data_IF_306698599283
#
_entry.id   IF_306698599283
#
_cell.length_a   1.000
_cell.length_b   1.000
_cell.length_c   1.000
_cell.angle_alpha   90.00
_cell.angle_beta   90.00
_cell.angle_gamma   90.00
#
_symmetry.space_group_name_H-M   'P 1'
#
loop_
_entity.id
_entity.type
_entity.pdbx_description
1 polymer ?
#
# COMPACT_ATOMS: atom_id res chain seq x y z
N UNK A 1 -5.44 11.94 17.51
CA UNK A 1 -4.09 11.50 17.16
C UNK A 1 -4.12 12.77 15.98
N UNK A 2 -2.80 12.98 15.33
CA UNK A 2 -2.65 14.06 14.48
C UNK A 2 -2.77 13.50 13.09
N UNK A 3 -2.67 14.02 11.98
CA UNK A 3 -3.03 13.44 10.72
C UNK A 3 -1.52 12.80 9.83
N UNK A 4 -0.38 13.75 10.27
CA UNK A 4 0.65 13.39 10.32
C UNK A 4 1.53 12.15 10.75
N UNK A 5 0.76 11.83 11.78
CA UNK A 5 1.05 10.55 12.67
C UNK A 5 0.28 9.07 12.01
N UNK A 6 -0.92 9.48 11.92
CA UNK A 6 -1.69 8.38 10.81
C UNK A 6 -1.16 8.04 9.80
N UNK A 7 -0.78 9.04 8.75
CA UNK A 7 0.30 8.76 7.60
C UNK A 7 1.04 8.16 7.89
N UNK A 8 2.17 8.49 9.07
CA UNK A 8 3.47 7.75 8.85
C UNK A 8 2.89 6.44 9.15
N UNK A 9 1.91 5.92 10.19
CA UNK A 9 1.64 4.79 10.44
C UNK A 9 1.55 3.76 9.57
N UNK A 10 0.09 4.35 8.40
CA UNK A 10 -0.36 3.80 7.05
C UNK A 10 0.98 3.32 6.13
N UNK A 11 2.46 4.67 6.24
CA UNK A 11 3.44 4.28 5.51
C UNK A 11 3.85 3.16 5.88
N UNK A 12 4.23 2.79 7.22
CA UNK A 12 4.64 2.14 8.03
C UNK A 12 4.20 0.71 7.94
N UNK A 13 2.80 0.53 7.80
CA UNK A 13 2.33 -0.80 7.96
C UNK A 13 2.31 -1.20 6.67
N UNK A 14 2.19 0.02 5.60
CA UNK A 14 2.62 -1.02 4.18
C UNK A 14 3.96 -1.29 3.65
N UNK A 15 4.61 -0.69 4.58
CA UNK A 15 6.28 -1.15 3.73
C UNK A 15 6.65 -2.18 4.44
N UNK A 16 6.43 -2.12 5.93
CA UNK A 16 6.57 -3.49 6.85
C UNK A 16 5.93 -4.85 5.75
N UNK A 17 5.19 -4.90 5.43
CA UNK A 17 3.84 -5.77 4.91
C UNK A 17 4.71 -6.31 3.39
N UNK A 18 5.16 -5.41 3.03
CA UNK A 18 6.22 -5.71 1.20
C UNK A 18 7.26 -6.02 1.96
N UNK A 19 7.94 -5.68 3.21
CA UNK A 19 9.26 -5.96 3.21
C UNK A 19 9.16 -7.72 3.44
N UNK A 20 8.37 -8.21 4.39
CA UNK A 20 7.96 -9.14 5.18
C UNK A 20 7.36 -10.40 4.01
N UNK A 21 7.20 -9.85 2.75
CA UNK A 21 6.66 -10.62 1.50
C UNK A 21 7.58 -10.49 0.41
N UNK A 22 8.71 -9.73 0.55
CA UNK A 22 9.48 -9.37 -0.70
C UNK A 22 10.19 -10.71 -1.29
N UNK A 23 9.76 -11.95 -0.55
CA UNK A 23 10.48 -13.01 -1.51
C UNK A 23 9.25 -13.78 -2.13
N UNK A 24 8.26 -13.50 -2.01
CA UNK A 24 6.96 -14.36 -2.54
C UNK A 24 5.91 -13.00 -3.88
N UNK A 25 6.64 -11.85 -3.70
CA UNK A 25 5.70 -10.87 -4.34
C UNK A 25 6.50 -10.08 -5.42
N UNK A 26 6.43 -10.76 -6.76
CA UNK A 26 6.88 -9.59 -7.83
C UNK A 26 6.13 -8.47 -7.85
N UNK A 27 7.15 -7.54 -7.27
CA UNK A 27 7.02 -5.88 -7.05
C UNK A 27 6.71 -4.97 -8.33
N UNK A 28 6.91 -5.49 -9.46
CA UNK A 28 6.27 -5.24 -10.85
C UNK A 28 4.84 -5.30 -11.21
N UNK A 29 4.43 -6.11 -10.75
CA UNK A 29 3.40 -7.36 -10.99
C UNK A 29 2.47 -6.89 -9.83
N UNK A 30 3.30 -6.43 -8.29
CA UNK A 30 2.32 -5.73 -7.45
C UNK A 30 1.92 -4.26 -8.11
N UNK A 31 2.50 -3.55 -8.26
CA UNK A 31 2.46 -2.02 -8.55
C UNK A 31 1.67 -1.84 -9.68
N UNK A 32 1.88 -2.49 -10.84
CA UNK A 32 0.66 -2.02 -11.90
C UNK A 32 -0.85 -2.47 -11.09
N UNK A 33 -0.94 -3.68 -9.94
CA UNK A 33 -2.34 -3.91 -9.86
C UNK A 33 -2.56 -2.96 -9.05
N UNK A 34 -1.68 -2.68 -7.85
CA UNK A 34 -2.56 -1.79 -6.85
C UNK A 34 -2.59 -0.18 -7.52
N UNK A 35 -2.03 0.33 -8.43
CA UNK A 35 -2.37 1.27 -8.78
C UNK A 35 -3.51 1.51 -9.05
N UNK A 36 -3.81 0.65 -10.04
CA UNK A 36 -5.64 0.93 -10.39
C UNK A 36 -6.84 0.62 -8.96
N UNK A 37 -6.24 -0.06 -8.22
CA UNK A 37 -7.29 -0.54 -6.56
C UNK A 37 -7.96 1.00 -6.31
N UNK A 38 -7.34 2.27 -6.11
CA UNK A 38 -8.09 3.39 -6.00
C UNK A 38 -9.43 3.81 -6.79
N UNK A 39 -8.87 3.53 -8.05
CA UNK A 39 -9.98 4.14 -9.04
C UNK A 39 -11.64 2.77 -9.00
N UNK A 40 -10.91 1.70 -8.90
CA UNK A 40 -12.20 0.70 -8.81
C UNK A 40 -12.66 1.25 -7.19
N UNK A 41 -12.30 0.98 -6.15
CA UNK A 41 -12.84 1.01 -4.76
C UNK A 41 -13.36 2.83 -5.04
N UNK A 42 -13.50 3.86 -5.44
CA UNK A 42 -14.26 5.05 -5.97
C UNK A 42 -15.23 4.93 -6.94
N UNK A 43 -15.39 3.77 -7.45
CA UNK A 43 -16.45 3.19 -8.98
C UNK A 43 -17.04 2.49 -8.51
N UNK A 44 -16.71 1.37 -7.63
CA UNK A 44 -17.69 0.19 -6.95
C UNK A 44 -17.84 -0.10 -5.68
N UNK A 45 -17.94 1.25 -5.05
CA UNK A 45 -17.98 1.32 -3.98
C UNK A 45 -17.04 -0.15 -2.62
N UNK A 46 -17.17 0.40 -1.42
CA UNK A 46 -16.40 -0.78 -0.02
C UNK A 46 -16.78 -1.82 -0.46
N UNK A 47 -17.76 -2.09 -0.50
CA UNK A 47 -18.17 -3.83 -0.59
C UNK A 47 -17.90 -4.54 -1.82
N UNK A 48 -18.55 -3.85 -2.95
CA UNK A 48 -17.23 -4.40 -4.16
C UNK A 48 -16.43 -4.68 -4.37
N UNK A 49 -15.11 -3.87 -3.58
CA UNK A 49 -14.15 -3.80 -3.69
C UNK A 49 -13.86 -4.63 -2.94
N UNK A 50 -13.93 -4.82 -1.59
CA UNK A 50 -13.64 -5.87 -0.64
C UNK A 50 -13.74 -7.52 -1.02
N UNK A 51 -14.84 -7.48 -1.91
CA UNK A 51 -15.70 -8.68 -2.11
C UNK A 51 -14.47 -9.09 -3.47
N UNK A 52 -13.88 -8.53 -4.26
CA UNK A 52 -12.94 -8.30 -5.30
C UNK A 52 -11.77 -8.53 -4.99
N UNK A 53 -11.17 -8.50 -3.68
CA UNK A 53 -9.76 -8.50 -3.34
C UNK A 53 -10.00 -10.05 -2.78
N UNK A 54 -11.25 -10.28 -1.99
CA UNK A 54 -11.18 -11.98 -1.43
C UNK A 54 -11.19 -12.29 -2.52
N UNK A 55 -11.70 -12.54 -3.60
CA UNK A 55 -11.96 -13.70 -4.97
C UNK A 55 -10.40 -13.57 -5.35
N UNK A 56 -9.73 -13.02 -5.44
CA UNK A 56 -8.18 -12.46 -6.02
C UNK A 56 -7.22 -12.48 -5.25
N UNK A 57 -7.13 -13.03 -4.09
CA UNK A 57 -6.57 -13.44 -3.13
C UNK A 57 -5.34 -14.27 -3.18
N UNK A 58 -5.71 -14.85 -4.32
CA UNK A 58 -4.66 -16.05 -4.65
C UNK A 58 -2.84 -14.98 -5.28
N UNK A 59 -3.31 -13.66 -5.62
CA UNK A 59 -2.61 -13.29 -6.47
C UNK A 59 -2.13 -11.98 -5.33
N UNK A 60 -0.53 -11.94 -5.24
CA UNK A 60 0.28 -11.23 -3.86
C UNK A 60 -0.55 -9.90 -4.19
N UNK A 61 -0.79 -9.29 -4.95
CA UNK A 61 -1.08 -7.68 -4.93
C UNK A 61 -2.45 -7.65 -4.17
N UNK A 62 -4.02 -8.43 -4.21
CA UNK A 62 -4.58 -8.33 -3.57
C UNK A 62 -4.85 -8.80 -2.58
N UNK A 63 -3.97 -9.90 -2.36
CA UNK A 63 -3.44 -10.13 -1.03
C UNK A 63 -2.69 -9.05 -0.28
N UNK A 64 -1.97 -8.52 -0.45
CA UNK A 64 -1.17 -7.09 0.47
C UNK A 64 -2.41 -6.19 0.14
N UNK A 65 -3.52 -5.99 -0.23
CA UNK A 65 -4.25 -5.01 -0.10
C UNK A 65 -5.06 -5.61 0.93
N UNK A 66 -5.57 -6.68 0.73
CA UNK A 66 -6.61 -7.17 2.04
C UNK A 66 -6.43 -7.55 3.04
N UNK A 67 -4.62 -7.73 3.12
CA UNK A 67 -4.27 -7.58 4.75
C UNK A 67 -3.88 -6.69 5.34
N UNK A 68 -2.99 -5.25 4.54
CA UNK A 68 -2.90 -4.18 5.29
C UNK A 68 -4.25 -3.44 5.59
N UNK A 69 -5.21 -3.52 4.32
CA UNK A 69 -6.64 -3.06 4.82
C UNK A 69 -7.09 -3.47 6.28
N UNK A 70 -7.29 -4.50 6.62
CA UNK A 70 -7.77 -5.38 7.71
C UNK A 70 -6.82 -5.52 9.16
N UNK A 71 -5.59 -5.25 8.82
CA UNK A 71 -4.67 -4.60 9.82
C UNK A 71 -4.94 -3.35 10.24
N UNK A 72 -5.24 -2.10 9.50
CA UNK A 72 -5.36 -0.97 9.48
C UNK A 72 -6.95 -0.95 10.22
N UNK A 73 -7.72 -1.39 9.78
CA UNK A 73 -9.08 -1.47 10.01
C UNK A 73 -9.48 -1.58 11.32
N UNK A 74 -8.71 -2.81 11.70
CA UNK A 74 -8.51 -3.46 13.34
C UNK A 74 -7.52 -2.12 14.08
N UNK A 75 -6.75 -1.82 13.96
CA UNK A 75 -5.83 -1.07 14.76
C UNK A 75 -5.93 0.24 14.92
N UNK A 76 -7.31 1.06 14.02
CA UNK A 76 -7.89 2.22 14.11
C UNK A 76 -9.38 2.11 14.46
N UNK A 77 -9.46 1.31 15.09
CA UNK A 77 -10.89 0.76 15.82
C UNK A 77 -12.09 0.81 14.92
N UNK A 78 -12.14 0.85 13.38
CA UNK A 78 -13.53 0.93 12.44
C UNK A 78 -13.40 -0.36 12.42
N UNK A 79 -13.28 -1.16 12.43
CA UNK A 79 -13.75 -2.65 12.29
C UNK A 79 -13.49 -3.58 13.52
N UNK A 80 -14.51 -4.23 14.38
CA UNK A 80 -14.47 -4.98 15.45
C UNK A 80 -13.83 -6.14 15.36
N UNK A 81 -13.25 -6.31 14.66
CA UNK A 81 -12.64 -7.91 14.33
C UNK A 81 -10.96 -7.82 14.80
N UNK A 82 -10.71 -9.01 15.30
CA UNK A 82 -9.67 -9.31 15.67
C UNK A 82 -8.64 -9.69 14.43
N UNK A 83 -7.09 -9.37 14.39
CA UNK A 83 -6.20 -9.20 13.44
C UNK A 83 -6.35 -10.74 12.59
N UNK A 84 -6.65 -11.90 13.55
CA UNK A 84 -6.94 -13.61 12.89
C UNK A 84 -8.00 -13.79 12.40
N UNK A 85 -8.82 -13.21 12.40
CA UNK A 85 -10.33 -13.17 11.85
C UNK A 85 -10.32 -13.30 10.33
N UNK A 86 -10.84 -14.05 10.15
CA UNK A 86 -10.74 -14.92 8.46
C UNK A 86 -12.14 -14.21 7.48
N UNK A 87 -11.88 -13.78 6.34
CA UNK A 87 -12.54 -13.06 5.33
C UNK A 87 -13.82 -13.09 5.18
N UNK A 88 -14.54 -14.10 5.80
CA UNK A 88 -15.88 -14.01 6.03
C UNK A 88 -16.53 -12.83 6.70
N UNK A 89 -15.33 -13.13 8.11
CA UNK A 89 -16.02 -12.14 9.21
C UNK A 89 -16.26 -10.40 8.76
N UNK A 90 -15.11 -10.39 7.81
CA UNK A 90 -14.81 -9.00 7.45
C UNK A 90 -16.06 -8.72 6.50
N UNK A 91 -16.60 -9.43 5.64
CA UNK A 91 -17.64 -9.47 4.74
C UNK A 91 -18.83 -9.26 5.65
N UNK A 92 -19.06 -10.34 6.09
CA UNK A 92 -20.48 -10.36 7.34
C UNK A 92 -20.33 -8.96 8.17
N UNK A 93 -19.88 -8.22 8.40
CA UNK A 93 -19.11 -7.03 9.51
C UNK A 93 -19.74 -5.74 7.87
N UNK A 94 -19.21 -6.04 7.30
CA UNK A 94 -19.34 -5.23 6.07
C UNK A 94 -20.89 -4.81 5.33
N UNK A 95 -21.77 -6.56 6.04
CA UNK A 95 -22.88 -6.75 4.95
C UNK A 95 -24.23 -6.12 6.01
N UNK A 96 -23.58 -6.59 7.42
CA UNK A 96 -24.83 -6.67 8.46
C UNK A 96 -24.89 -4.97 8.60
N UNK A 97 -26.43 -4.74 8.35
CA UNK A 97 -26.65 -3.08 8.24
C UNK A 97 -26.65 -2.41 9.01
N UNK A 98 -26.05 -2.61 10.34
CA UNK A 98 -25.75 -1.83 11.12
C UNK A 98 -24.27 -0.56 11.44
N UNK A 99 -23.07 -0.99 10.30
CA UNK A 99 -22.49 -0.06 10.23
C UNK A 99 -23.19 1.15 9.79
N UNK A 100 -23.13 2.46 10.87
CA UNK A 100 -23.70 3.49 10.15
C UNK A 100 -22.93 4.29 8.96
N UNK A 101 -23.09 5.02 8.40
CA UNK A 101 -22.98 5.53 7.19
C UNK A 101 -21.42 6.21 7.63
N UNK A 102 -21.43 7.49 8.54
CA UNK A 102 -19.89 7.54 8.79
C UNK A 102 -19.14 7.05 9.13
N UNK A 103 -19.10 5.66 9.63
CA UNK A 103 -18.21 4.25 10.15
C UNK A 103 -17.70 3.55 8.70
N UNK A 104 -18.70 3.69 7.80
CA UNK A 104 -18.78 3.19 6.22
C UNK A 104 -17.34 4.30 5.67
N UNK A 105 -17.85 5.74 5.78
CA UNK A 105 -17.14 6.69 4.83
C UNK A 105 -16.12 6.59 5.72
N UNK A 106 -15.55 6.16 7.05
CA UNK A 106 -14.21 6.30 7.87
C UNK A 106 -13.65 5.16 7.32
N UNK A 107 -13.86 4.43 7.07
CA UNK A 107 -13.34 3.03 6.64
C UNK A 107 -12.84 2.99 4.88
N UNK A 108 -14.05 3.90 4.00
CA UNK A 108 -13.28 3.93 2.74
C UNK A 108 -12.53 4.62 2.42
N UNK A 109 -12.41 5.79 3.32
CA UNK A 109 -11.58 6.83 3.50
C UNK A 109 -9.92 6.27 3.61
N UNK A 110 -10.25 5.86 4.91
CA UNK A 110 -8.58 4.81 5.26
C UNK A 110 -8.10 3.75 4.65
N UNK A 111 -9.47 2.89 3.93
CA UNK A 111 -8.72 2.55 2.33
C UNK A 111 -7.85 3.04 1.42
N UNK A 112 -8.66 4.19 1.18
CA UNK A 112 -8.54 5.21 0.05
C UNK A 112 -6.66 5.38 0.32
N UNK A 113 -6.50 6.14 1.35
CA UNK A 113 -5.39 6.79 2.17
C UNK A 113 -4.06 5.41 2.64
N UNK A 114 -4.34 3.76 2.21
CA UNK A 114 -3.26 2.76 2.62
C UNK A 114 -3.38 2.74 1.00
N UNK A 115 -4.13 2.44 0.09
CA UNK A 115 -3.95 2.34 -1.41
C UNK A 115 -2.66 3.41 -1.88
N UNK A 116 -2.79 4.47 -1.15
CA UNK A 116 -2.11 5.90 -1.93
C UNK A 116 -0.64 5.29 -1.39
N UNK A 117 -0.47 4.69 -0.20
CA UNK A 117 1.16 4.22 0.73
C UNK A 117 1.63 3.29 -0.30
N UNK A 118 0.38 2.18 -0.22
CA UNK A 118 1.55 0.75 -0.64
C UNK A 118 1.70 0.97 -2.43
N UNK A 119 0.97 1.74 -3.29
CA UNK A 119 0.95 2.22 -4.46
C UNK A 119 2.65 3.00 -4.05
N UNK A 120 2.53 4.12 -3.79
CA UNK A 120 3.74 5.02 -3.31
C UNK A 120 5.17 4.47 -3.12
N UNK A 121 5.20 3.32 -1.96
CA UNK A 121 5.99 2.37 -2.00
C UNK A 121 6.45 1.12 -2.66
N UNK A 122 5.60 0.56 -3.60
CA UNK A 122 5.83 -0.27 -4.54
C UNK A 122 6.38 0.80 -5.79
N UNK A 123 6.11 2.00 -6.33
CA UNK A 123 6.40 2.50 -7.10
C UNK A 123 8.04 3.01 -6.91
N UNK A 124 8.38 3.10 -5.61
CA UNK A 124 9.46 3.47 -4.91
C UNK A 124 10.42 2.49 -5.66
N UNK A 125 9.81 1.39 -4.99
CA UNK A 125 10.60 -0.40 -5.19
C UNK A 125 11.05 -0.55 -6.55
N UNK A 126 10.46 -0.19 -7.30
CA UNK A 126 10.43 -0.13 -9.09
C UNK A 126 11.55 0.27 -9.08
N UNK A 127 11.37 1.74 -8.84
CA UNK A 127 12.30 2.79 -9.15
C UNK A 127 13.71 2.49 -9.00
N UNK A 128 14.03 2.20 -7.43
CA UNK A 128 15.46 1.41 -7.19
C UNK A 128 15.56 0.16 -7.96
N UNK A 129 14.73 -0.89 -8.60
CA UNK A 129 15.16 -2.13 -9.29
C UNK A 129 15.63 -1.32 -10.67
N UNK A 130 15.16 -0.46 -11.38
CA UNK A 130 15.09 -0.35 -12.40
C UNK A 130 16.83 0.71 -12.61
N UNK A 131 16.96 1.51 -11.47
CA UNK A 131 18.52 1.74 -11.25
C UNK A 131 19.61 1.08 -10.83
N UNK A 132 18.72 -0.27 -10.34
CA UNK A 132 20.26 -1.10 -10.40
C UNK A 132 20.02 -2.30 -11.76
N UNK A 133 18.98 -2.40 -12.27
CA UNK A 133 19.30 -2.80 -13.97
C UNK A 133 19.70 -2.05 -14.72
N UNK A 134 20.04 -0.65 -14.90
CA UNK A 134 20.77 0.34 -15.71
C UNK A 134 22.50 1.10 -15.61
N UNK A 135 22.80 -0.13 -14.19
CA UNK A 135 24.15 -0.06 -14.30
C UNK A 135 24.49 1.51 -13.83
N UNK A 136 24.10 2.62 -13.66
CA UNK A 136 24.54 3.82 -13.52
C UNK A 136 24.87 3.85 -12.27
N UNK A 137 26.02 3.60 -11.84
CA UNK A 137 26.76 3.92 -10.46
C UNK A 137 26.82 5.42 -10.91
N UNK A 138 26.58 6.33 -9.70
CA UNK A 138 26.46 7.84 -9.84
C UNK A 138 27.94 8.30 -10.17
N UNK A 139 28.30 8.49 -11.40
CA UNK A 139 29.39 8.96 -11.86
C UNK A 139 30.27 10.14 -11.23
N UNK A 140 31.58 9.09 -10.69
CA UNK A 140 32.67 9.99 -10.02
C UNK A 140 33.69 10.53 -10.38
N UNK A 141 33.06 11.11 -11.57
CA UNK A 141 34.13 12.44 -12.57
C UNK A 141 33.37 13.98 -12.32
N UNK A 142 33.96 14.85 -11.59
CA UNK A 142 35.48 15.35 -12.15
C UNK A 142 35.54 15.82 -10.80
N UNK A 143 36.95 15.25 -10.70
CA UNK A 143 38.30 16.24 -9.88
C UNK A 143 38.87 16.88 -11.04
N UNK A 144 38.68 18.08 -11.69
CA UNK A 144 39.46 18.60 -12.37
C UNK A 144 40.94 19.78 -11.92
N UNK A 145 41.94 19.16 -11.32
CA UNK A 145 43.07 19.39 -11.21
C UNK A 145 43.65 20.39 -12.68
N UNK A 146 44.07 21.64 -12.04
CA UNK A 146 44.47 22.43 -13.30
C UNK A 146 44.53 24.02 -12.61
N UNK A 147 45.12 24.56 -12.37
CA UNK A 147 46.97 24.03 -13.00
C UNK A 147 47.03 25.87 -13.46
N UNK A 148 48.42 26.36 -12.57
CA UNK A 148 48.87 27.40 -13.15
C UNK A 148 48.14 28.63 -13.37
N UNK A 149 48.39 29.98 -12.22
CA UNK A 149 48.44 31.73 -12.74
C UNK A 149 49.79 31.74 -13.07
N UNK A 150 50.75 32.50 -13.46
CA UNK A 150 52.01 32.92 -13.44
C UNK A 150 51.24 34.45 -14.69
N UNK A 151 51.09 35.31 -13.47
CA UNK A 151 51.56 36.76 -14.16
C UNK A 151 51.50 38.00 -12.97
#
# INVERSE_FOLDING_TARGET
>A
MNEFLLSTQRANSCYQYIEDNREKIDVKSCESTVAAMPAFLRNNGLLHFVIYLIQNQENPAYEICLMVMKEQLVQRGLCPLQESEGNDKLLKYLLEGDISITTRMAIEAEITELLVWLKALLRAKVAVLKLKESGESPSSDTQQSGGKHGQ
#
